data_IF_617726256040
#
_entry.id   IF_617726256040
#
_cell.length_a   1.000
_cell.length_b   1.000
_cell.length_c   1.000
_cell.angle_alpha   90.00
_cell.angle_beta   90.00
_cell.angle_gamma   90.00
#
_symmetry.space_group_name_H-M   'P 1'
#
loop_
_entity.id
_entity.type
_entity.pdbx_description
1 polymer ?
#
# COMPACT_ATOMS: atom_id res chain seq x y z
N UNK A 1 9.00 -14.52 -27.54
CA UNK A 1 9.24 -14.57 -26.24
C UNK A 1 8.87 -13.16 -25.37
N UNK A 2 8.39 -12.74 -24.46
CA UNK A 2 7.79 -11.69 -23.67
C UNK A 2 9.15 -11.58 -22.75
N UNK A 3 9.85 -10.04 -23.22
CA UNK A 3 10.43 -9.83 -21.94
C UNK A 3 10.00 -9.22 -20.99
N UNK A 4 10.32 -9.82 -19.92
CA UNK A 4 10.15 -9.80 -18.76
C UNK A 4 9.58 -7.96 -18.20
N UNK A 5 8.66 -7.76 -18.37
CA UNK A 5 7.87 -6.17 -18.48
C UNK A 5 7.87 -5.90 -16.57
N UNK A 6 9.06 -4.99 -16.17
CA UNK A 6 8.54 -4.26 -15.14
C UNK A 6 7.72 -3.48 -14.93
N UNK A 7 6.79 -3.53 -14.02
CA UNK A 7 6.06 -2.58 -14.51
C UNK A 7 5.85 -1.45 -13.25
N UNK A 8 5.47 -0.29 -13.61
CA UNK A 8 5.53 0.77 -12.01
C UNK A 8 4.22 0.68 -11.51
N UNK A 9 4.33 1.78 -10.48
CA UNK A 9 3.56 2.43 -9.21
C UNK A 9 2.06 2.15 -9.74
N UNK A 10 1.90 3.05 -10.75
CA UNK A 10 0.97 2.88 -11.05
C UNK A 10 0.00 1.76 -11.73
N UNK A 11 0.85 1.27 -12.82
CA UNK A 11 0.42 -0.24 -13.03
C UNK A 11 0.07 -1.12 -12.26
N UNK A 12 0.80 -1.18 -11.52
CA UNK A 12 0.58 -2.43 -10.10
C UNK A 12 -0.43 -2.01 -9.19
N UNK A 13 -0.66 -0.30 -8.98
CA UNK A 13 -2.07 0.15 -8.19
C UNK A 13 -3.18 -0.52 -9.22
N UNK A 14 -3.38 -0.21 -10.60
CA UNK A 14 -4.56 -0.45 -11.47
C UNK A 14 -4.40 -2.02 -11.40
N UNK A 15 -3.96 -2.61 -11.44
CA UNK A 15 -3.92 -4.01 -10.99
C UNK A 15 -4.42 -4.68 -10.09
N UNK A 16 -4.06 -4.35 -8.85
CA UNK A 16 -4.66 -4.86 -7.76
C UNK A 16 -5.48 -3.99 -7.12
N UNK A 17 -6.07 -2.75 -8.60
CA UNK A 17 -7.09 -2.04 -7.85
C UNK A 17 -7.15 -1.46 -6.14
N UNK A 18 -6.16 -0.71 -6.26
CA UNK A 18 -5.39 -0.17 -4.62
C UNK A 18 -4.99 1.08 -4.87
N UNK A 19 -4.34 2.25 -4.00
CA UNK A 19 -3.70 3.44 -4.10
C UNK A 19 -2.35 3.21 -4.22
N UNK A 20 -1.99 4.16 -5.23
CA UNK A 20 -0.91 4.59 -5.26
C UNK A 20 0.21 4.31 -4.07
N UNK A 21 -0.24 5.04 -2.84
CA UNK A 21 0.12 5.07 -1.71
C UNK A 21 0.18 4.11 -0.90
N UNK A 22 -0.40 3.19 -0.98
CA UNK A 22 -0.39 1.42 -0.30
C UNK A 22 0.64 0.41 -1.14
N UNK A 23 1.05 0.57 -2.22
CA UNK A 23 2.13 0.16 -3.17
C UNK A 23 3.52 0.47 -2.84
N UNK A 24 3.39 1.79 -2.56
CA UNK A 24 4.63 2.94 -2.15
C UNK A 24 5.16 2.71 -0.87
N UNK A 25 4.55 1.63 0.16
CA UNK A 25 4.81 1.40 1.44
C UNK A 25 5.82 0.30 1.92
N UNK A 26 6.64 0.44 2.93
CA UNK A 26 8.07 -0.77 2.92
C UNK A 26 7.29 -2.44 2.80
N UNK A 27 6.11 -2.75 3.62
CA UNK A 27 5.62 -3.73 3.65
C UNK A 27 5.53 -4.21 2.04
N UNK A 28 4.76 -3.65 1.46
CA UNK A 28 3.85 -4.07 0.11
C UNK A 28 5.03 -4.01 -1.19
N UNK A 29 5.87 -3.24 -0.94
CA UNK A 29 7.40 -3.64 -1.65
C UNK A 29 8.15 -4.73 -1.55
N UNK A 30 8.27 -5.03 -0.13
CA UNK A 30 8.80 -6.46 0.17
C UNK A 30 8.35 -7.56 -0.11
N UNK A 31 6.81 -7.52 -0.30
CA UNK A 31 6.36 -8.34 -0.76
C UNK A 31 6.00 -8.64 -2.39
N UNK A 32 6.12 -7.65 -2.97
CA UNK A 32 5.88 -7.35 -4.37
C UNK A 32 7.56 -7.28 -5.46
N UNK A 33 8.57 -7.86 -4.49
CA UNK A 33 9.81 -7.60 -4.92
C UNK A 33 10.40 -6.27 -5.72
N UNK A 34 9.99 -5.29 -4.98
CA UNK A 34 10.14 -3.81 -5.80
C UNK A 34 11.81 -3.76 -5.52
N UNK A 35 12.50 -3.02 -7.13
CA UNK A 35 13.41 -2.45 -6.76
C UNK A 35 13.60 -1.01 -7.40
N UNK A 36 14.50 -0.88 -7.27
CA UNK A 36 15.25 0.88 -7.79
C UNK A 36 16.13 0.76 -8.76
N UNK A 37 15.97 1.26 -10.01
CA UNK A 37 16.78 1.55 -11.09
C UNK A 37 17.27 2.77 -10.94
N UNK A 38 18.41 2.67 -11.10
CA UNK A 38 19.40 4.30 -10.85
C UNK A 38 18.94 4.98 -9.88
N UNK A 39 18.58 4.80 -8.70
CA UNK A 39 18.60 5.18 -7.15
C UNK A 39 16.61 5.94 -7.80
N UNK A 40 16.08 6.21 -8.50
CA UNK A 40 14.86 7.44 -9.28
C UNK A 40 13.79 5.71 -9.15
N UNK A 41 13.83 4.87 -10.02
CA UNK A 41 12.71 4.86 -10.62
C UNK A 41 12.69 3.46 -9.55
N UNK A 42 11.24 3.53 -9.37
CA UNK A 42 10.95 2.05 -8.53
C UNK A 42 10.17 1.10 -9.01
N UNK A 43 10.20 -0.08 -9.42
CA UNK A 43 9.86 -0.86 -10.17
C UNK A 43 9.45 -2.44 -9.50
N UNK A 44 8.64 -3.16 -10.66
CA UNK A 44 7.97 -4.05 -9.54
C UNK A 44 8.23 -4.83 -10.93
N UNK A 45 8.80 -6.59 -10.52
CA UNK A 45 8.74 -7.48 -11.62
C UNK A 45 7.11 -8.53 -11.48
N UNK A 46 6.89 -8.28 -12.80
CA UNK A 46 5.27 -8.62 -13.22
C UNK A 46 5.15 -10.02 -12.64
N UNK A 47 6.07 -10.95 -13.01
CA UNK A 47 6.14 -12.24 -12.67
C UNK A 47 5.91 -12.26 -10.97
N UNK A 48 6.07 -11.57 -9.88
CA UNK A 48 6.22 -11.78 -8.61
C UNK A 48 4.49 -10.73 -8.26
N UNK A 49 4.01 -10.19 -9.06
CA UNK A 49 2.83 -9.38 -8.83
C UNK A 49 2.15 -10.51 -9.12
N UNK A 50 2.03 -10.81 -10.10
CA UNK A 50 1.09 -12.22 -10.77
C UNK A 50 0.65 -13.06 -9.55
N UNK A 51 2.36 -13.94 -9.25
CA UNK A 51 2.22 -14.86 -7.99
C UNK A 51 2.08 -14.36 -6.49
N UNK A 52 1.99 -12.83 -6.19
CA UNK A 52 1.10 -12.28 -5.17
C UNK A 52 -0.38 -12.49 -5.21
N UNK A 53 -0.95 -11.88 -6.75
CA UNK A 53 -2.57 -11.78 -6.95
C UNK A 53 -3.37 -13.37 -6.81
N UNK A 54 -2.15 -14.44 -7.55
CA UNK A 54 -2.35 -15.57 -7.36
C UNK A 54 -2.74 -16.16 -5.65
N UNK A 55 -1.66 -16.01 -4.97
CA UNK A 55 -1.66 -16.32 -3.83
C UNK A 55 -2.82 -15.66 -2.67
N UNK A 56 -3.11 -14.53 -2.92
CA UNK A 56 -4.16 -14.02 -2.75
C UNK A 56 -5.84 -14.33 -2.74
N UNK A 57 -5.73 -15.12 -4.29
CA UNK A 57 -7.03 -15.59 -4.68
C UNK A 57 -6.63 -16.88 -3.67
N UNK A 58 -6.13 -17.39 -3.79
CA UNK A 58 -6.19 -19.26 -2.62
C UNK A 58 -6.32 -18.67 -1.58
N UNK A 59 -6.10 -17.60 -0.87
CA UNK A 59 -6.12 -17.31 0.54
C UNK A 59 -8.09 -16.51 0.61
N UNK A 60 -8.02 -15.99 -0.27
CA UNK A 60 -9.53 -15.86 -0.26
C UNK A 60 -10.40 -16.80 -0.36
N UNK A 61 -10.32 -17.76 -0.37
CA UNK A 61 -11.14 -18.98 -0.73
C UNK A 61 -11.43 -19.78 0.81
N UNK A 62 -10.27 -19.64 2.00
CA UNK A 62 -10.13 -19.91 2.88
C UNK A 62 -10.10 -18.98 4.18
N UNK A 63 -10.45 -17.88 4.19
CA UNK A 63 -10.69 -17.17 4.80
C UNK A 63 -12.26 -15.52 4.82
N UNK A 64 -12.96 -16.53 5.20
CA UNK A 64 -13.92 -15.56 5.67
C UNK A 64 -13.55 -15.27 7.36
N UNK A 65 -13.10 -14.40 7.39
CA UNK A 65 -13.19 -13.80 8.77
C UNK A 65 -13.08 -12.15 8.65
N UNK A 66 -14.27 -11.88 8.90
CA UNK A 66 -14.67 -10.85 9.16
C UNK A 66 -13.48 -9.99 10.20
N UNK A 67 -12.61 -8.84 9.95
CA UNK A 67 -12.79 -8.16 11.23
C UNK A 67 -12.26 -6.39 10.07
N UNK A 68 -13.64 -5.34 10.67
CA UNK A 68 -13.23 -4.01 10.54
C UNK A 68 -12.28 -3.37 10.80
N UNK A 69 -11.41 -2.84 10.93
CA UNK A 69 -10.18 -2.67 11.22
C UNK A 69 -10.53 -1.28 11.62
N UNK A 70 -11.12 -0.98 13.14
CA UNK A 70 -11.65 0.11 13.47
C UNK A 70 -10.86 1.71 13.26
N UNK A 71 -11.68 2.36 12.34
CA UNK A 71 -10.79 3.84 12.21
C UNK A 71 -10.47 4.69 13.73
N UNK A 72 -9.97 4.59 13.99
CA UNK A 72 -9.50 5.57 15.27
C UNK A 72 -9.17 7.00 14.46
N UNK A 73 -10.35 7.42 14.16
CA UNK A 73 -10.51 8.99 14.10
C UNK A 73 -9.68 10.40 14.88
N UNK A 74 -8.40 10.28 15.00
CA UNK A 74 -7.76 10.96 15.87
C UNK A 74 -8.42 12.79 15.83
N UNK A 75 -9.16 12.92 16.67
CA UNK A 75 -9.45 14.26 16.69
C UNK A 75 -8.34 15.23 17.04
N UNK A 76 -8.39 16.30 15.98
CA UNK A 76 -7.69 17.45 16.18
C UNK A 76 -7.72 18.37 17.19
N UNK A 77 -7.23 17.99 18.35
CA UNK A 77 -7.75 19.41 19.41
C UNK A 77 -6.93 20.66 19.01
N UNK A 78 -7.63 21.27 18.21
CA UNK A 78 -7.10 22.91 18.43
C UNK A 78 -6.96 23.45 20.38
N UNK A 79 -5.83 23.83 20.29
CA UNK A 79 -5.66 24.76 21.62
C UNK A 79 -6.18 26.10 21.44
N UNK A 80 -6.85 26.00 22.43
CA UNK A 80 -7.66 27.18 23.03
C UNK A 80 -6.65 27.97 24.16
N UNK A 81 -6.01 28.93 24.20
CA UNK A 81 -5.20 29.59 24.64
C UNK A 81 -6.17 30.36 25.25
N UNK A 82 -7.27 29.93 26.49
CA UNK A 82 -7.93 31.24 27.25
C UNK A 82 -6.61 31.73 28.15
N UNK A 83 -6.58 32.66 27.71
CA UNK A 83 -5.31 33.77 28.59
C UNK A 83 -7.05 34.25 29.75
N UNK A 84 -7.16 33.53 30.66
CA UNK A 84 -8.29 34.53 31.34
C UNK A 84 -7.21 35.59 32.73
N UNK A 85 -6.68 36.58 32.17
CA UNK A 85 -5.80 37.70 33.12
C UNK A 85 -6.87 37.40 34.32
N UNK A 86 -6.54 36.78 35.38
CA UNK A 86 -6.87 36.94 37.26
C UNK A 86 -5.49 37.82 37.62
N UNK A 87 -5.66 39.33 37.96
CA UNK A 87 -5.51 40.17 38.66
C UNK A 87 -4.57 41.05 38.40
#
# INVERSE_FOLDING_TARGET
MNKPKNLTTKEVAAILNCSESLVRRQDMKEKLGAFYIAERALRFPKDQVDEYINVQKKQSSDNSSEEPAAVKKTLHRKKLHSNFDLF
#
